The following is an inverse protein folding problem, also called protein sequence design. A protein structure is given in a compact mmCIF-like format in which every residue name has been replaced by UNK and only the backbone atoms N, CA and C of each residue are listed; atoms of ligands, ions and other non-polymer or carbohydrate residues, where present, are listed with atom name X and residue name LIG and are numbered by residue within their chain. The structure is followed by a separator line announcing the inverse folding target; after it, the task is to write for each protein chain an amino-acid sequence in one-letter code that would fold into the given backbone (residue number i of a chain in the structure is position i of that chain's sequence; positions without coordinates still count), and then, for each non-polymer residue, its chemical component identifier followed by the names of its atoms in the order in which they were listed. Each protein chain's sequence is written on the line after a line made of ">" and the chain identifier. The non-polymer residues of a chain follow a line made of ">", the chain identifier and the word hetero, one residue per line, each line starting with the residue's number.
data_IF_165312913901
#
_entry.id   IF_165312913901
#
_cell.length_a   1.000
_cell.length_b   1.000
_cell.length_c   1.000
_cell.angle_alpha   90.00
_cell.angle_beta   90.00
_cell.angle_gamma   90.00
#
_symmetry.space_group_name_H-M   'P 1'
#
loop_
_entity.id
_entity.type
_entity.pdbx_description
1 polymer ?
#
# COMPACT_ATOMS: atom_id res chain seq x y z
N UNK A 1 12.98 -2.96 4.52
CA UNK A 1 12.53 -2.01 3.53
C UNK A 1 11.83 -1.14 3.92
N UNK A 2 10.86 -0.92 4.13
CA UNK A 2 10.21 0.62 4.23
C UNK A 2 10.27 1.46 5.51
N UNK A 3 11.88 1.09 6.26
CA UNK A 3 12.68 1.76 7.05
C UNK A 3 13.68 2.76 5.99
N UNK A 4 13.83 2.19 5.00
CA UNK A 4 14.58 2.72 3.94
C UNK A 4 14.40 3.60 3.04
N UNK A 5 12.97 3.97 2.60
CA UNK A 5 12.10 5.03 2.21
C UNK A 5 12.81 6.43 2.43
N UNK A 6 12.85 7.02 2.15
CA UNK A 6 13.65 8.97 2.39
C UNK A 6 12.60 9.73 1.59
N UNK A 7 11.79 9.52 0.72
CA UNK A 7 10.76 10.25 0.33
C UNK A 7 9.00 10.27 0.48
N UNK A 8 9.28 8.71 0.45
CA UNK A 8 7.51 7.94 0.55
C UNK A 8 7.46 7.96 2.15
N UNK A 9 6.67 8.20 3.01
CA UNK A 9 6.04 7.99 4.15
C UNK A 9 5.35 6.85 3.99
N UNK A 10 5.75 5.76 5.04
CA UNK A 10 4.54 4.93 6.02
C UNK A 10 3.72 5.28 6.90
N UNK A 11 2.75 5.22 6.49
CA UNK A 11 1.27 5.76 7.12
C UNK A 11 0.32 5.53 6.46
N UNK A 12 -0.88 5.59 7.29
CA UNK A 12 -2.32 5.66 6.61
C UNK A 12 -2.76 6.83 6.48
N UNK A 13 -4.06 6.67 5.61
CA UNK A 13 -4.91 8.45 4.95
C UNK A 13 -3.90 7.89 3.59
N UNK A 14 -4.52 9.37 2.90
CA UNK A 14 -4.28 8.89 1.11
C UNK A 14 -4.91 10.84 0.97
N UNK A 15 -4.32 11.05 -0.45
CA UNK A 15 -4.61 12.29 -0.94
C UNK A 15 -3.86 13.84 -0.48
N UNK A 16 -2.69 13.14 0.88
CA UNK A 16 -1.58 14.03 0.72
C UNK A 16 -1.21 14.58 -0.61
N UNK A 17 -0.26 16.44 0.27
CA UNK A 17 0.48 16.35 -0.63
C UNK A 17 2.02 15.72 -0.95
N UNK A 18 2.17 14.79 0.15
CA UNK A 18 3.28 14.00 0.53
C UNK A 18 2.68 12.38 -0.13
N UNK A 19 3.77 12.09 -0.74
CA UNK A 19 3.93 10.22 -0.61
C UNK A 19 3.57 9.32 0.36
N UNK A 20 2.54 8.27 0.14
CA UNK A 20 2.25 7.59 1.75
C UNK A 20 2.36 6.28 0.84
N UNK A 21 2.94 5.46 1.60
CA UNK A 21 2.52 4.35 1.52
C UNK A 21 2.07 3.46 2.64
N UNK A 22 1.38 2.09 2.36
CA UNK A 22 0.42 1.23 3.57
C UNK A 22 0.39 -0.01 3.14
N UNK A 23 0.90 -0.55 4.10
CA UNK A 23 0.72 -2.53 3.89
C UNK A 23 -0.96 -2.85 4.24
N UNK A 24 -1.49 -3.33 3.14
CA UNK A 24 -3.23 -3.73 3.24
C UNK A 24 -3.04 -5.60 3.52
N UNK A 25 -3.20 -5.97 4.63
CA UNK A 25 -2.80 -7.20 4.99
C UNK A 25 -4.26 -7.90 5.00
N UNK A 26 -4.48 -8.53 4.08
CA UNK A 26 -5.58 -9.47 3.63
C UNK A 26 -6.75 -9.67 4.72
N UNK A 27 -6.12 -9.83 5.94
CA UNK A 27 -7.00 -10.60 7.29
C UNK A 27 -6.78 -9.30 7.73
N UNK A 28 -6.58 -8.59 7.86
CA UNK A 28 -6.69 -7.16 8.84
C UNK A 28 -7.63 -6.33 8.29
N UNK A 29 -7.76 -6.37 6.69
CA UNK A 29 -8.87 -6.14 5.50
C UNK A 29 -10.31 -6.71 5.74
N UNK A 30 -10.56 -7.81 6.69
CA UNK A 30 -11.60 -8.54 6.13
C UNK A 30 -12.20 -8.55 7.44
N UNK A 31 -11.50 -8.37 8.72
CA UNK A 31 -11.79 -8.38 10.37
C UNK A 31 -12.47 -6.93 9.82
N UNK A 32 -11.85 -5.84 9.44
CA UNK A 32 -12.04 -4.41 9.51
C UNK A 32 -13.00 -3.80 8.44
N UNK A 33 -12.67 -3.70 7.18
CA UNK A 33 -13.50 -2.98 6.19
C UNK A 33 -13.77 -3.34 5.23
N UNK A 34 -13.36 -4.63 4.80
CA UNK A 34 -14.20 -5.09 3.44
C UNK A 34 -15.30 -6.37 4.08
N UNK A 35 -15.02 -6.96 4.90
CA UNK A 35 -15.77 -8.04 5.19
C UNK A 35 -16.36 -9.30 4.53
N UNK A 36 -15.14 -9.48 3.74
CA UNK A 36 -16.10 -10.50 2.35
C UNK A 36 -16.14 -12.07 2.80
N UNK A 37 -16.82 -12.49 2.32
CA UNK A 37 -17.42 -13.91 2.84
C UNK A 37 -17.48 -15.13 1.54
N UNK A 38 -17.00 -16.34 1.65
CA UNK A 38 -17.56 -17.24 0.67
C UNK A 38 -16.96 -16.60 -0.72
N UNK A 39 -17.40 -16.98 -1.82
CA UNK A 39 -16.66 -16.74 -2.98
C UNK A 39 -15.89 -15.22 -3.26
N UNK A 40 -16.38 -14.23 -2.70
CA UNK A 40 -15.49 -12.54 -2.98
C UNK A 40 -14.37 -12.98 -1.48
N UNK A 41 -14.33 -13.82 -0.84
CA UNK A 41 -13.31 -13.57 -0.02
C UNK A 41 -12.09 -14.41 -0.61
N UNK A 42 -12.84 -15.62 -1.13
CA UNK A 42 -11.99 -16.60 -2.37
C UNK A 42 -11.14 -15.80 -3.69
N UNK A 43 -12.35 -14.82 -4.45
CA UNK A 43 -11.56 -14.02 -5.02
C UNK A 43 -10.67 -13.27 -5.10
N UNK A 44 -10.69 -12.72 -4.16
CA UNK A 44 -9.98 -11.42 -3.14
C UNK A 44 -8.68 -11.91 -2.90
N UNK A 45 -8.94 -13.19 -2.03
CA UNK A 45 -7.30 -13.72 -1.82
C UNK A 45 -6.19 -14.40 -3.30
N UNK A 46 -7.26 -14.95 -3.74
CA UNK A 46 -6.61 -15.22 -5.37
C UNK A 46 -5.68 -13.98 -6.09
N UNK A 47 -6.34 -12.60 -5.86
CA UNK A 47 -5.69 -11.56 -6.94
C UNK A 47 -4.74 -10.49 -5.62
N UNK A 48 -4.58 -10.40 -4.14
CA UNK A 48 -4.35 -10.02 -3.07
C UNK A 48 -3.41 -10.84 -2.52
N UNK A 49 -3.30 -12.26 -2.08
CA UNK A 49 -2.93 -12.88 -1.27
C UNK A 49 -3.16 -12.88 -0.09
N UNK A 50 -1.59 -12.44 0.80
CA UNK A 50 -1.74 -12.20 2.23
C UNK A 50 -2.02 -10.59 1.95
N UNK A 51 -1.69 -10.16 1.35
CA UNK A 51 -2.03 -8.54 1.24
C UNK A 51 -1.15 -7.79 -0.19
N UNK A 52 -1.73 -6.78 0.12
CA UNK A 52 -1.02 -5.49 -0.92
C UNK A 52 -0.40 -4.06 -0.08
N UNK A 53 0.76 -4.01 -0.76
CA UNK A 53 1.09 -2.67 -0.71
C UNK A 53 0.46 -1.49 -1.45
N UNK A 54 -0.19 -0.61 -0.72
CA UNK A 54 -1.02 0.71 -1.70
C UNK A 54 -0.25 2.04 -1.24
N UNK A 55 -0.02 2.61 -2.46
CA UNK A 55 0.61 3.55 -2.63
C UNK A 55 -0.35 4.79 -2.75
N UNK A 56 -0.31 5.99 -2.05
CA UNK A 56 -0.83 7.38 -2.22
C UNK A 56 0.13 8.11 -2.97
N UNK A 57 -0.08 8.50 -4.57
CA UNK A 57 1.08 9.18 -4.65
C UNK A 57 0.68 10.56 -4.37
N UNK A 58 1.61 11.73 -4.01
CA UNK A 58 1.79 13.31 -3.48
C UNK A 58 2.04 13.70 -4.89
N UNK A 59 2.90 15.08 -4.44
CA UNK A 59 2.93 16.21 -5.10
C UNK A 59 4.42 16.21 -5.67
N UNK A 60 5.26 15.23 -5.56
CA UNK A 60 6.87 15.45 -5.35
C UNK A 60 7.16 14.83 -6.89
N UNK A 61 8.26 15.79 -7.03
CA UNK A 61 9.32 15.15 -8.44
C UNK A 61 9.04 13.42 -8.69
N UNK A 62 8.39 12.81 -9.80
CA UNK A 62 8.41 12.20 -10.03
C UNK A 62 9.43 11.04 -10.12
N UNK A 63 10.69 11.92 -10.51
CA UNK A 63 11.82 11.21 -10.63
C UNK A 63 12.28 10.61 -9.34
N UNK A 64 12.07 11.41 -7.91
CA UNK A 64 12.68 11.48 -6.80
C UNK A 64 11.66 10.31 -6.61
N UNK A 65 10.54 10.19 -6.86
CA UNK A 65 9.68 9.25 -5.93
C UNK A 65 10.24 7.99 -7.02
N UNK A 66 10.44 7.90 -8.34
CA UNK A 66 10.77 6.44 -9.06
C UNK A 66 12.31 6.02 -7.70
N UNK A 67 13.05 6.89 -8.05
CA UNK A 67 14.68 6.58 -7.33
C UNK A 67 14.43 5.90 -5.78
N UNK A 68 13.23 6.66 -5.07
CA UNK A 68 13.10 6.31 -3.37
C UNK A 68 12.65 4.66 -3.54
N UNK A 69 11.64 4.40 -4.51
CA UNK A 69 10.94 3.13 -4.86
C UNK A 69 11.99 2.03 -4.82
N UNK A 70 13.17 2.59 -6.28
CA UNK A 70 14.13 1.56 -6.85
C UNK A 70 15.14 1.48 -5.83
N UNK A 71 15.30 1.99 -4.96
CA UNK A 71 16.21 1.75 -3.36
C UNK A 71 15.71 0.34 -2.88
N UNK A 72 14.49 0.49 -2.77
CA UNK A 72 13.72 -0.72 -1.85
C UNK A 72 13.17 -2.19 -2.41
N UNK A 73 12.90 -1.97 -3.48
CA UNK A 73 12.18 -2.92 -4.58
C UNK A 73 13.49 -3.81 -5.11
#
# INVERSE_FOLDING_TARGET
>A
MIDRLQTIHYAVSLGHHRSLVFWMGTDALMETSFRLTGSQLDSYRDFAGDGIMRLSVGLEDSEDLIADLSRVI
#
